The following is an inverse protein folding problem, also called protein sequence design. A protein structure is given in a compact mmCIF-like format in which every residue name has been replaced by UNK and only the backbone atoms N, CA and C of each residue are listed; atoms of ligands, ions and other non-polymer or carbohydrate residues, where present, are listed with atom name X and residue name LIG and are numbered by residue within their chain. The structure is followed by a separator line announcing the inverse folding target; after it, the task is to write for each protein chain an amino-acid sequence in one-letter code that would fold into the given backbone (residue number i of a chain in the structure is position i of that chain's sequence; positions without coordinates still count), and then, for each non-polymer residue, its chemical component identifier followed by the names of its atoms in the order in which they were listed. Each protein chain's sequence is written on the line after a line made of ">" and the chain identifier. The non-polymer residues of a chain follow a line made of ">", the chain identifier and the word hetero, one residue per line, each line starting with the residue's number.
data_IF_351793377904
#
_entry.id   IF_351793377904
#
_cell.length_a   1.000
_cell.length_b   1.000
_cell.length_c   1.000
_cell.angle_alpha   90.00
_cell.angle_beta   90.00
_cell.angle_gamma   90.00
#
_symmetry.space_group_name_H-M   'P 1'
#
loop_
_entity.id
_entity.type
_entity.pdbx_description
1 polymer ?
#
# COMPACT_ATOMS: atom_id res chain seq x y z
N UNK A 1 -7.98 -17.25 7.29
CA UNK A 1 -9.30 -16.24 6.69
C UNK A 1 -10.29 -16.12 7.49
N UNK A 2 -11.36 -16.94 7.73
CA UNK A 2 -12.47 -17.19 8.34
C UNK A 2 -12.59 -16.75 9.99
N UNK A 3 -11.71 -17.47 10.36
CA UNK A 3 -11.93 -16.91 12.00
C UNK A 3 -11.66 -15.28 12.46
N UNK A 4 -10.81 -14.60 11.18
CA UNK A 4 -10.49 -13.05 11.76
C UNK A 4 -11.32 -12.37 10.91
N UNK A 5 -12.06 -12.88 9.65
CA UNK A 5 -13.42 -12.44 8.89
C UNK A 5 -14.63 -12.24 10.20
N UNK A 6 -14.80 -12.80 10.91
CA UNK A 6 -15.90 -13.83 12.26
C UNK A 6 -15.63 -12.70 13.22
N UNK A 7 -14.04 -12.49 13.35
CA UNK A 7 -14.02 -11.36 14.39
C UNK A 7 -13.85 -10.09 14.15
N UNK A 8 -14.69 -9.55 13.00
CA UNK A 8 -14.50 -8.20 12.76
C UNK A 8 -16.03 -7.92 12.35
N UNK A 9 -15.88 -7.67 10.84
CA UNK A 9 -17.54 -7.21 10.52
C UNK A 9 -17.47 -8.14 8.87
N UNK A 10 -18.26 -9.41 9.41
CA UNK A 10 -18.29 -10.42 8.62
C UNK A 10 -19.01 -10.24 7.01
N UNK A 11 -20.03 -9.00 7.42
CA UNK A 11 -20.80 -8.28 6.37
C UNK A 11 -19.76 -7.72 5.04
N UNK A 12 -18.22 -7.22 5.29
CA UNK A 12 -17.87 -6.85 4.88
C UNK A 12 -16.17 -7.45 3.83
N UNK A 13 -15.72 -7.04 3.12
CA UNK A 13 -14.88 -7.74 2.18
C UNK A 13 -13.73 -7.69 3.60
N UNK A 14 -12.76 -8.70 3.67
CA UNK A 14 -11.41 -8.78 3.95
C UNK A 14 -10.58 -8.61 3.33
N UNK A 15 -9.45 -8.24 3.20
CA UNK A 15 -8.21 -7.99 2.41
C UNK A 15 -6.72 -8.57 3.55
N UNK A 16 -6.28 -9.12 2.88
CA UNK A 16 -4.43 -9.19 3.84
C UNK A 16 -3.63 -8.90 2.77
N UNK A 17 -2.63 -8.13 3.47
CA UNK A 17 -1.32 -7.76 2.66
C UNK A 17 -0.14 -7.98 3.23
N UNK A 18 0.82 -8.05 2.29
CA UNK A 18 1.61 -8.19 3.22
C UNK A 18 2.97 -7.43 2.42
N UNK A 19 3.55 -6.28 3.30
CA UNK A 19 4.48 -5.31 2.97
C UNK A 19 5.96 -5.31 2.86
N UNK A 20 7.03 -5.09 1.78
CA UNK A 20 7.69 -5.37 1.58
C UNK A 20 8.87 -4.25 2.41
N UNK A 21 9.86 -4.46 3.31
CA UNK A 21 10.65 -3.54 3.85
C UNK A 21 10.20 -3.40 5.20
N UNK A 22 8.76 -3.25 5.09
CA UNK A 22 8.33 -2.33 6.49
C UNK A 22 6.94 -3.38 6.91
N UNK A 23 7.02 -3.24 8.38
CA UNK A 23 6.07 -4.12 9.28
C UNK A 23 4.83 -3.74 9.57
N UNK A 24 4.15 -4.60 9.96
CA UNK A 24 2.58 -4.05 10.02
C UNK A 24 2.43 -2.52 11.15
N UNK A 25 2.89 -2.86 11.96
CA UNK A 25 3.14 -2.02 13.23
C UNK A 25 3.72 -0.28 12.63
N UNK A 26 4.94 -0.59 11.95
CA UNK A 26 5.10 0.63 11.80
C UNK A 26 4.83 1.34 10.17
N UNK A 27 4.00 0.51 9.71
CA UNK A 27 3.33 1.03 8.66
C UNK A 27 1.81 1.94 9.18
N UNK A 28 1.39 0.92 10.12
CA UNK A 28 -0.02 1.34 10.75
C UNK A 28 0.31 2.55 11.56
N UNK A 29 1.64 2.62 12.07
CA UNK A 29 1.68 3.93 12.84
C UNK A 29 2.00 4.67 12.37
N UNK A 30 2.07 4.76 11.10
CA UNK A 30 2.93 6.07 10.09
C UNK A 30 1.80 6.77 9.24
N UNK A 31 1.19 5.69 8.63
CA UNK A 31 0.07 6.16 7.85
C UNK A 31 -1.25 6.87 8.12
N UNK A 32 -1.30 8.42 7.74
CA UNK A 32 -2.23 8.78 8.35
C UNK A 32 -3.49 9.30 7.92
N UNK A 33 -4.01 8.04 7.51
CA UNK A 33 -5.45 7.82 7.33
C UNK A 33 -6.27 6.61 7.30
N UNK A 34 -7.34 6.54 7.66
CA UNK A 34 -8.08 5.42 7.89
C UNK A 34 -8.80 4.35 6.41
N UNK A 35 -8.37 5.45 5.63
CA UNK A 35 -8.67 4.72 3.72
C UNK A 35 -7.29 4.71 3.62
N UNK A 36 -7.47 3.20 2.54
CA UNK A 36 -6.59 3.28 1.35
C UNK A 36 -6.37 3.14 -0.27
N UNK A 37 -5.95 3.20 -1.33
CA UNK A 37 -6.55 2.94 -2.16
C UNK A 37 -5.50 1.53 -3.21
N UNK A 38 -6.17 0.38 -3.26
CA UNK A 38 -5.46 -1.07 -3.70
C UNK A 38 -5.56 -0.70 -5.29
N UNK A 39 -4.27 -0.84 -6.02
CA UNK A 39 -4.70 -1.61 -7.54
C UNK A 39 -3.49 -2.57 -7.71
N UNK A 40 -4.13 -3.29 -9.11
CA UNK A 40 -3.23 -4.60 -8.90
C UNK A 40 -2.71 -4.23 -10.41
N UNK A 41 -1.31 -5.00 -10.50
CA UNK A 41 -0.52 -4.92 -11.47
C UNK A 41 -0.15 -6.40 -11.85
N UNK A 42 0.09 -6.80 -13.32
CA UNK A 42 0.35 -8.33 -13.60
C UNK A 42 1.56 -8.99 -13.57
N UNK A 43 2.56 -7.80 -12.73
CA UNK A 43 3.49 -8.58 -12.64
C UNK A 43 4.36 -7.57 -11.16
N UNK A 44 5.00 -8.03 -10.70
CA UNK A 44 6.01 -7.40 -9.54
C UNK A 44 6.75 -6.20 -9.82
N UNK A 45 7.25 -6.15 -11.10
CA UNK A 45 7.97 -5.05 -12.07
C UNK A 45 7.05 -3.68 -12.22
N UNK A 46 5.65 -4.78 -12.63
CA UNK A 46 5.09 -3.50 -13.57
C UNK A 46 4.54 -2.89 -12.01
N UNK A 47 4.10 -3.20 -10.71
CA UNK A 47 3.87 -2.63 -9.60
C UNK A 47 4.79 -1.61 -9.40
N UNK A 48 5.66 -2.01 -9.32
CA UNK A 48 7.40 -1.07 -9.26
C UNK A 48 6.96 0.08 -9.89
N UNK A 49 6.97 -0.02 -11.37
CA UNK A 49 6.68 1.23 -12.07
C UNK A 49 5.72 2.09 -12.13
N UNK A 50 4.41 1.30 -11.40
CA UNK A 50 3.38 2.18 -11.15
C UNK A 50 3.17 2.97 -10.16
N UNK A 51 3.71 2.58 -9.16
CA UNK A 51 3.91 3.46 -7.98
C UNK A 51 5.41 4.42 -8.53
N UNK A 52 6.48 4.07 -8.99
CA UNK A 52 7.11 5.24 -9.92
C UNK A 52 6.90 6.03 -10.23
N UNK A 53 5.76 5.82 -11.30
CA UNK A 53 4.62 7.17 -12.28
C UNK A 53 4.16 7.97 -11.41
N UNK A 54 3.09 6.92 -10.12
CA UNK A 54 2.54 7.98 -9.54
C UNK A 54 3.00 8.72 -8.84
N UNK A 55 4.57 8.78 -8.05
CA UNK A 55 5.18 8.98 -6.95
C UNK A 55 6.09 10.67 -7.87
N UNK A 56 6.20 10.04 -9.16
CA UNK A 56 6.99 11.47 -10.09
C UNK A 56 5.81 12.36 -10.71
N UNK A 57 4.45 11.59 -11.37
CA UNK A 57 2.98 12.55 -11.06
C UNK A 57 3.16 13.64 -9.87
N UNK A 58 2.90 12.85 -8.71
CA UNK A 58 2.55 13.82 -7.43
C UNK A 58 3.52 14.75 -7.18
N UNK A 59 5.03 14.46 -7.38
CA UNK A 59 6.10 14.96 -7.24
C UNK A 59 5.84 16.32 -8.39
N UNK A 60 5.64 16.43 -9.73
CA UNK A 60 5.51 16.66 -10.66
C UNK A 60 4.47 18.16 -10.29
N UNK A 61 3.35 17.45 -9.37
CA UNK A 61 2.33 18.76 -8.92
C UNK A 61 2.61 19.32 -7.72
N UNK A 62 3.71 19.45 -7.60
CA UNK A 62 4.34 19.99 -6.04
C UNK A 62 3.90 19.54 -4.80
N UNK A 63 3.71 18.13 -4.90
CA UNK A 63 3.51 16.65 -3.71
C UNK A 63 4.21 16.64 -3.29
N UNK A 64 5.03 17.01 -2.17
CA UNK A 64 5.71 16.26 -1.32
C UNK A 64 5.75 14.71 -1.06
N UNK A 65 6.51 13.27 -1.95
CA UNK A 65 5.77 12.10 -2.01
C UNK A 65 6.61 11.72 -0.67
N UNK A 66 6.03 10.55 0.11
CA UNK A 66 6.74 9.93 1.11
C UNK A 66 6.51 8.06 0.48
N UNK A 67 7.78 7.38 0.28
CA UNK A 67 6.96 6.13 -0.02
C UNK A 67 7.90 5.33 1.47
N UNK A 68 6.64 4.33 1.88
CA UNK A 68 7.46 3.08 2.44
C UNK A 68 7.55 1.76 2.15
N UNK A 69 8.31 1.15 3.15
CA UNK A 69 8.79 -0.32 2.78
C UNK A 69 9.99 -0.44 1.48
N UNK A 70 10.76 -1.35 1.20
CA UNK A 70 11.49 -1.77 0.23
C UNK A 70 11.27 -1.39 -1.29
N UNK A 71 11.53 -0.23 -1.73
CA UNK A 71 11.33 0.98 -2.77
C UNK A 71 12.42 0.66 -3.61
N UNK A 72 12.19 0.24 -4.81
CA UNK A 72 13.09 0.16 -5.73
C UNK A 72 12.76 1.29 -6.55
N UNK A 73 13.54 2.71 -6.69
CA UNK A 73 13.41 3.55 -7.59
C UNK A 73 14.83 3.76 -8.35
N UNK A 74 14.68 4.03 -10.05
CA UNK A 74 15.56 4.06 -10.39
C UNK A 74 16.27 2.32 -11.07
#
# INVERSE_FOLDING_TARGET
>A
TEHRWQATTPQWPIMHAVTHGVSRDQMMARHKANHLNVAYAPSAEEADKALAAKAAMFDAMGLQVHLCGDVKIG
#
